data_IF_094118900873
#
_entry.id   IF_094118900873
#
_cell.length_a   1.000
_cell.length_b   1.000
_cell.length_c   1.000
_cell.angle_alpha   90.00
_cell.angle_beta   90.00
_cell.angle_gamma   90.00
#
_symmetry.space_group_name_H-M   'P 1'
#
loop_
_entity.id
_entity.type
_entity.pdbx_description
1 polymer ?
#
# COMPACT_ATOMS: atom_id res chain seq x y z
N UNK A 1 3.55 -16.31 -5.57
CA UNK A 1 5.15 -16.34 -5.25
C UNK A 1 5.31 -15.56 -7.12
N UNK A 2 4.23 -15.85 -8.11
CA UNK A 2 5.08 -15.39 -9.18
C UNK A 2 4.43 -13.67 -9.52
N UNK A 3 3.75 -13.29 -8.68
CA UNK A 3 3.23 -11.49 -8.74
C UNK A 3 4.23 -10.84 -8.46
N UNK A 4 5.43 -10.85 -7.25
CA UNK A 4 5.80 -10.26 -6.80
C UNK A 4 7.11 -10.38 -8.32
N UNK A 5 7.01 -11.41 -8.97
CA UNK A 5 8.44 -11.16 -10.07
C UNK A 5 7.47 -10.88 -11.16
N UNK A 6 6.36 -10.52 -11.65
CA UNK A 6 5.73 -9.71 -12.19
C UNK A 6 5.68 -8.34 -12.07
N UNK A 7 5.88 -7.59 -11.11
CA UNK A 7 6.41 -6.25 -10.98
C UNK A 7 7.62 -5.98 -10.66
N UNK A 8 8.41 -7.12 -10.19
CA UNK A 8 9.84 -6.72 -10.61
C UNK A 8 10.25 -6.95 -12.32
N UNK A 9 9.44 -7.67 -12.86
CA UNK A 9 9.94 -7.19 -14.71
C UNK A 9 9.76 -6.21 -14.74
N UNK A 10 8.63 -5.64 -14.69
CA UNK A 10 7.69 -4.76 -15.00
C UNK A 10 8.54 -3.05 -14.61
N UNK A 11 8.96 -3.41 -13.31
CA UNK A 11 9.90 -1.87 -13.04
C UNK A 11 11.36 -2.33 -13.45
N UNK A 12 11.79 -3.31 -14.08
CA UNK A 12 12.83 -3.43 -14.40
C UNK A 12 13.27 -2.86 -15.73
N UNK A 13 11.56 -3.11 -16.46
CA UNK A 13 11.55 -2.85 -17.68
C UNK A 13 11.62 -1.12 -18.11
N UNK A 14 10.90 -0.81 -17.01
CA UNK A 14 10.67 1.12 -16.75
C UNK A 14 11.76 1.27 -16.82
N UNK A 15 12.54 0.63 -15.66
CA UNK A 15 13.98 1.67 -15.66
C UNK A 15 14.95 1.36 -16.74
N UNK A 16 14.58 0.40 -17.61
CA UNK A 16 15.60 0.14 -18.37
C UNK A 16 15.23 0.84 -19.66
N UNK A 17 13.75 1.54 -19.77
CA UNK A 17 13.08 2.80 -20.32
C UNK A 17 13.79 3.65 -20.18
N UNK A 18 13.50 4.53 -18.94
CA UNK A 18 14.10 5.24 -18.29
C UNK A 18 15.63 5.40 -18.58
N UNK A 19 16.44 5.06 -18.56
CA UNK A 19 17.86 4.68 -18.38
C UNK A 19 18.46 5.01 -20.19
N UNK A 20 17.49 4.25 -21.33
CA UNK A 20 17.61 4.25 -22.24
C UNK A 20 17.07 5.65 -23.03
N UNK A 21 16.67 6.48 -21.92
CA UNK A 21 15.80 7.47 -22.10
C UNK A 21 17.15 9.22 -21.68
N UNK A 22 17.54 8.71 -21.07
CA UNK A 22 18.57 9.46 -20.17
C UNK A 22 20.05 9.46 -21.21
N UNK A 23 20.47 8.11 -21.58
CA UNK A 23 21.21 8.01 -22.46
C UNK A 23 21.54 8.49 -23.83
N UNK A 24 20.06 8.97 -24.23
CA UNK A 24 19.77 9.71 -25.59
C UNK A 24 19.47 10.87 -25.32
N UNK A 25 19.83 11.47 -24.25
CA UNK A 25 18.99 12.59 -23.97
C UNK A 25 19.70 14.16 -25.33
N UNK A 26 20.92 13.73 -25.20
CA UNK A 26 21.86 14.61 -26.09
C UNK A 26 21.46 14.43 -27.79
N UNK A 27 20.75 13.23 -28.04
CA UNK A 27 20.17 12.72 -29.46
C UNK A 27 19.08 13.29 -29.59
N UNK A 28 18.23 13.38 -28.64
CA UNK A 28 16.82 14.33 -28.66
C UNK A 28 16.60 15.66 -28.73
N UNK A 29 16.22 16.36 -29.60
CA UNK A 29 15.66 17.68 -29.81
C UNK A 29 14.55 18.14 -28.61
N UNK A 30 15.01 18.09 -27.56
CA UNK A 30 14.34 18.47 -26.20
C UNK A 30 14.52 19.79 -25.86
N UNK A 31 13.85 20.73 -25.79
CA UNK A 31 14.18 21.56 -24.88
C UNK A 31 15.07 21.39 -23.25
N UNK A 32 15.45 22.59 -22.56
CA UNK A 32 15.69 22.46 -21.40
C UNK A 32 15.08 21.82 -20.00
N UNK A 33 13.54 22.55 -20.73
CA UNK A 33 12.80 22.34 -19.24
C UNK A 33 12.50 20.69 -19.27
N UNK A 34 12.70 20.05 -20.69
CA UNK A 34 11.90 18.68 -21.08
C UNK A 34 13.01 17.84 -20.51
N UNK A 35 14.67 17.90 -21.03
CA UNK A 35 15.57 17.26 -20.79
C UNK A 35 15.96 17.51 -18.72
N UNK A 36 15.50 17.95 -18.36
CA UNK A 36 15.25 18.21 -16.51
C UNK A 36 14.28 17.34 -16.58
N UNK A 37 12.64 17.17 -17.07
CA UNK A 37 11.39 16.42 -16.85
C UNK A 37 12.11 15.32 -16.59
N UNK A 38 12.77 14.47 -17.88
CA UNK A 38 13.42 13.27 -17.98
C UNK A 38 14.46 12.93 -17.05
N UNK A 39 14.95 13.34 -16.10
CA UNK A 39 16.03 13.17 -15.36
C UNK A 39 15.18 12.89 -13.71
N UNK A 40 14.64 13.80 -13.43
CA UNK A 40 13.57 14.11 -12.23
C UNK A 40 12.59 12.99 -12.27
N UNK A 41 12.00 12.21 -13.48
CA UNK A 41 10.86 11.52 -13.85
C UNK A 41 10.54 9.75 -12.47
N UNK A 42 11.89 9.69 -12.08
CA UNK A 42 11.73 8.57 -10.65
C UNK A 42 11.47 9.10 -9.76
N UNK A 43 12.15 10.68 -9.10
CA UNK A 43 11.65 11.37 -8.46
C UNK A 43 10.31 11.29 -8.09
N UNK A 44 9.94 12.52 -9.45
CA UNK A 44 7.97 12.75 -9.16
C UNK A 44 7.26 11.52 -8.96
N UNK A 45 8.10 10.20 -9.45
CA UNK A 45 7.06 8.99 -9.59
C UNK A 45 7.32 8.37 -8.04
N UNK A 46 8.11 8.55 -7.09
CA UNK A 46 8.30 8.08 -5.93
C UNK A 46 7.30 9.16 -4.98
N UNK A 47 7.25 10.54 -5.27
CA UNK A 47 6.73 11.69 -4.56
C UNK A 47 5.32 11.33 -4.61
N UNK A 48 4.73 11.00 -6.08
CA UNK A 48 3.44 10.82 -6.45
C UNK A 48 2.77 9.49 -5.59
N UNK A 49 3.34 8.70 -5.86
CA UNK A 49 3.41 7.07 -5.02
C UNK A 49 3.26 7.42 -3.75
N UNK A 50 3.77 8.25 -2.98
CA UNK A 50 3.89 8.24 -1.62
C UNK A 50 2.41 9.44 -1.28
N UNK A 51 2.32 10.19 -1.95
CA UNK A 51 1.04 11.41 -1.44
C UNK A 51 -0.21 10.23 -1.76
N UNK A 52 -0.53 9.01 -2.90
CA UNK A 52 -0.99 8.55 -3.26
C UNK A 52 -1.29 7.40 -2.18
N UNK A 53 -0.28 6.63 -2.08
CA UNK A 53 -0.44 5.86 -0.33
C UNK A 53 -0.60 6.02 0.68
N UNK A 54 -0.10 7.36 1.03
CA UNK A 54 -0.77 8.02 2.44
C UNK A 54 -2.47 8.33 2.12
N UNK A 55 -2.47 9.19 1.21
CA UNK A 55 -4.42 9.43 0.51
C UNK A 55 -5.15 8.04 1.03
N UNK A 56 -4.81 6.72 0.38
CA UNK A 56 -5.46 5.71 0.55
C UNK A 56 -5.31 5.23 1.99
N UNK A 57 -4.13 5.13 2.63
CA UNK A 57 -4.32 4.88 3.83
C UNK A 57 -4.83 5.29 5.11
N UNK A 58 -4.70 7.22 4.88
CA UNK A 58 -5.70 8.27 5.72
C UNK A 58 -7.22 7.79 5.35
N UNK A 59 -7.54 7.50 4.01
CA UNK A 59 -9.02 7.17 3.64
C UNK A 59 -9.49 5.81 4.37
N UNK A 60 -8.60 4.92 4.32
CA UNK A 60 -9.09 3.37 4.95
C UNK A 60 -9.05 3.46 6.04
N UNK A 61 -8.55 4.18 6.84
CA UNK A 61 -7.99 4.45 8.67
C UNK A 61 -9.53 5.26 9.06
N UNK A 62 -9.97 6.05 8.17
CA UNK A 62 -11.36 7.33 8.55
C UNK A 62 -12.11 6.21 8.34
N UNK A 63 -12.22 5.06 7.44
CA UNK A 63 -13.69 4.68 6.61
C UNK A 63 -13.32 3.55 7.48
N UNK A 64 -12.83 2.87 8.40
CA UNK A 64 -12.99 1.78 9.54
C UNK A 64 -13.71 1.96 9.99
N UNK A 65 -15.54 0.69 9.44
CA UNK A 65 -16.40 1.28 10.26
C UNK A 65 -15.91 0.59 11.42
N UNK A 66 -16.27 1.01 12.80
CA UNK A 66 -16.79 0.55 13.78
C UNK A 66 -17.90 -0.66 14.05
N UNK A 67 -17.95 -1.52 14.45
CA UNK A 67 -18.92 -2.81 14.46
C UNK A 67 -19.06 -2.91 15.47
N UNK A 68 -20.33 -1.94 16.24
CA UNK A 68 -20.12 -2.24 17.75
C UNK A 68 -20.67 -3.67 18.09
N UNK A 69 -21.89 -4.04 17.38
CA UNK A 69 -22.59 -4.93 17.38
C UNK A 69 -22.07 -6.61 17.46
N UNK A 70 -20.71 -6.59 16.65
CA UNK A 70 -20.24 -7.94 16.68
C UNK A 70 -19.17 -7.56 18.15
N UNK A 71 -18.66 -6.38 18.83
CA UNK A 71 -18.00 -6.24 19.66
C UNK A 71 -19.33 -6.83 21.21
N UNK A 72 -20.37 -5.92 20.67
CA UNK A 72 -21.35 -6.83 21.81
C UNK A 72 -22.02 -8.49 21.83
N UNK A 73 -21.67 -8.33 20.63
CA UNK A 73 -22.19 -10.31 20.44
C UNK A 73 -21.34 -11.43 20.83
N UNK A 74 -19.40 -10.80 20.43
CA UNK A 74 -18.77 -11.43 21.23
C UNK A 74 -18.59 -11.26 22.85
N UNK A 75 -18.58 -10.45 23.46
CA UNK A 75 -19.38 -10.17 24.77
C UNK A 75 -19.84 -10.92 25.44
N UNK A 76 -21.10 -11.17 24.75
CA UNK A 76 -22.38 -11.90 25.51
C UNK A 76 -21.56 -13.77 25.41
N UNK A 77 -20.95 -13.94 24.06
CA UNK A 77 -20.65 -15.25 23.99
C UNK A 77 -19.31 -15.44 24.90
N UNK A 78 -18.42 -14.56 25.14
CA UNK A 78 -17.64 -14.50 26.51
C UNK A 78 -18.20 -14.80 27.99
N UNK A 79 -19.32 -14.08 28.03
CA UNK A 79 -20.34 -14.57 29.72
C UNK A 79 -21.35 -15.43 29.69
N UNK A 80 -21.34 -15.92 28.28
CA UNK A 80 -21.91 -17.93 28.42
C UNK A 80 -20.87 -19.12 28.84
N UNK A 81 -19.88 -18.26 27.90
CA UNK A 81 -18.71 -19.64 27.71
C UNK A 81 -18.37 -19.28 29.38
N UNK A 82 -18.13 -18.40 30.35
CA UNK A 82 -17.62 -18.03 31.49
C UNK A 82 -18.78 -18.95 32.67
N UNK A 83 -19.87 -18.97 32.66
CA UNK A 83 -20.89 -19.04 33.06
C UNK A 83 -20.57 -21.07 33.09
N UNK A 84 -20.55 -21.63 31.40
CA UNK A 84 -20.21 -22.99 31.51
C UNK A 84 -19.28 -23.62 31.80
N UNK A 85 -17.89 -22.95 32.06
CA UNK A 85 -16.70 -23.03 32.36
C UNK A 85 -16.91 -23.41 34.11
N UNK A 86 -18.09 -22.20 34.64
CA UNK A 86 -18.38 -22.31 36.19
C UNK A 86 -19.17 -23.48 36.63
N UNK A 87 -20.01 -23.54 35.33
CA UNK A 87 -20.99 -25.10 35.74
C UNK A 87 -20.01 -26.44 35.59
N UNK A 88 -19.17 -25.96 35.34
CA UNK A 88 -17.58 -27.37 35.31
C UNK A 88 -16.72 -26.99 36.56
N UNK A 89 -17.13 -26.07 37.27
CA UNK A 89 -16.38 -25.81 38.33
C UNK A 89 -15.09 -25.63 38.51
N UNK A 90 -14.53 -24.83 37.08
CA UNK A 90 -13.27 -24.42 36.73
C UNK A 90 -13.63 -22.61 37.36
N UNK A 91 -12.17 -22.51 37.45
CA UNK A 91 -11.98 -21.13 38.02
C UNK A 91 -11.46 -20.35 37.50
N UNK A 92 -11.93 -19.26 36.80
CA UNK A 92 -11.11 -18.45 35.76
C UNK A 92 -11.00 -16.91 36.37
#
# INVERSE_FOLDING_TARGET
>A
MIKAVEWAIGGVVAVAIWSGMLLNLSSLDLDAFEKHLVLYVPLYAVISFGLISLGIICYRVATFRDCPEAAEELQHEIEAAKEDLRKMGLKF
#
